data_IF_982512300021
#
_entry.id   IF_982512300021
#
_cell.length_a   1.000
_cell.length_b   1.000
_cell.length_c   1.000
_cell.angle_alpha   90.00
_cell.angle_beta   90.00
_cell.angle_gamma   90.00
#
_symmetry.space_group_name_H-M   'P 1'
#
loop_
_entity.id
_entity.type
_entity.pdbx_description
1 polymer ?
#
# COMPACT_ATOMS: atom_id res chain seq x y z
N UNK A 1 -12.81 -14.78 4.87
CA UNK A 1 -11.31 -14.73 3.31
C UNK A 1 -12.32 -13.73 2.61
N UNK A 2 -11.37 -12.56 1.86
CA UNK A 2 -12.24 -12.06 1.36
C UNK A 2 -11.76 -12.60 -0.21
N UNK A 3 -11.22 -13.69 -0.70
CA UNK A 3 -11.24 -14.10 -2.22
C UNK A 3 -9.93 -13.71 -3.04
N UNK A 4 -8.86 -12.92 -1.84
CA UNK A 4 -7.81 -12.25 -2.04
C UNK A 4 -6.66 -13.52 -2.00
N UNK A 5 -6.16 -13.69 -3.26
CA UNK A 5 -4.82 -14.86 -3.34
C UNK A 5 -3.14 -13.73 -2.56
N UNK A 6 -3.25 -13.66 -1.52
CA UNK A 6 -2.06 -12.84 -0.69
C UNK A 6 -1.14 -13.57 -0.72
N UNK A 7 0.14 -12.61 -1.02
CA UNK A 7 1.60 -12.81 -0.96
C UNK A 7 2.30 -12.07 0.02
N UNK A 8 2.73 -12.22 1.03
CA UNK A 8 3.21 -11.57 2.18
C UNK A 8 4.64 -11.41 1.72
N UNK A 9 5.15 -10.46 1.16
CA UNK A 9 7.22 -10.41 1.12
C UNK A 9 7.79 -10.32 2.12
N UNK A 10 7.51 -9.81 3.41
CA UNK A 10 8.41 -9.30 4.21
C UNK A 10 8.39 -8.23 4.59
N UNK A 11 9.07 -7.37 5.19
CA UNK A 11 9.51 -6.29 5.85
C UNK A 11 10.38 -5.36 5.30
N UNK A 12 11.05 -3.88 5.82
CA UNK A 12 12.26 -3.57 4.69
C UNK A 12 12.23 -3.79 3.74
N UNK A 13 12.06 -4.24 2.25
CA UNK A 13 11.94 -4.30 0.97
C UNK A 13 12.17 -3.14 0.46
N UNK A 14 13.28 -3.21 -0.23
CA UNK A 14 13.32 -1.56 -1.09
C UNK A 14 11.90 -1.33 -2.17
N UNK A 15 11.62 -0.27 -2.36
CA UNK A 15 10.35 0.19 -3.24
C UNK A 15 10.46 -0.55 -4.37
N UNK A 16 11.48 -0.74 -5.38
CA UNK A 16 11.48 -1.27 -6.91
C UNK A 16 11.86 -2.84 -6.71
N UNK A 17 11.99 -3.61 -5.52
CA UNK A 17 11.24 -5.26 -5.03
C UNK A 17 10.07 -5.42 -4.85
N UNK A 18 9.34 -4.34 -4.32
CA UNK A 18 7.70 -4.66 -3.97
C UNK A 18 7.65 -4.25 -5.41
N UNK A 19 7.94 -3.51 -6.35
CA UNK A 19 7.26 -3.05 -7.58
C UNK A 19 7.35 -4.18 -8.66
N UNK A 20 8.81 -4.50 -8.56
CA UNK A 20 8.64 -5.50 -9.58
C UNK A 20 7.98 -7.14 -8.51
N UNK A 21 7.68 -7.26 -7.56
CA UNK A 21 6.89 -8.54 -7.07
C UNK A 21 5.90 -8.35 -7.64
N UNK A 22 5.17 -7.12 -7.62
CA UNK A 22 3.72 -7.02 -7.92
C UNK A 22 3.22 -7.33 -9.61
N UNK A 23 4.61 -6.74 -10.06
CA UNK A 23 4.24 -6.84 -11.61
C UNK A 23 4.50 -8.70 -12.13
N UNK A 24 5.26 -9.17 -11.27
CA UNK A 24 5.94 -10.44 -11.60
C UNK A 24 4.39 -11.35 -11.01
N UNK A 25 3.84 -11.19 -10.27
CA UNK A 25 2.29 -11.62 -9.26
C UNK A 25 1.73 -11.19 -10.44
N UNK A 26 1.01 -9.99 -11.24
CA UNK A 26 -0.43 -9.89 -12.17
C UNK A 26 -0.97 -9.21 -10.22
N UNK A 27 -0.34 -8.54 -9.16
CA UNK A 27 -0.81 -7.75 -8.35
C UNK A 27 -1.84 -7.16 -8.78
N UNK A 28 -3.30 -6.85 -8.38
CA UNK A 28 -3.96 -5.98 -8.66
C UNK A 28 -4.21 -4.54 -7.17
N UNK A 29 -3.51 -5.34 -6.53
CA UNK A 29 -3.04 -4.43 -5.16
C UNK A 29 -1.86 -5.21 -4.17
N UNK A 30 -1.16 -3.57 -3.84
CA UNK A 30 0.52 -3.85 -3.04
C UNK A 30 -0.35 -3.22 -1.85
N UNK A 31 -0.32 -3.81 -0.52
CA UNK A 31 -0.96 -3.04 0.41
C UNK A 31 0.20 -3.31 1.43
N UNK A 32 0.73 -2.21 2.42
CA UNK A 32 1.88 -1.62 2.94
C UNK A 32 1.45 -1.26 4.10
N UNK A 33 2.21 -1.36 5.47
CA UNK A 33 1.90 -1.68 6.63
C UNK A 33 3.30 -0.91 7.61
N UNK A 34 2.95 0.31 7.90
CA UNK A 34 3.29 1.09 8.77
C UNK A 34 3.34 1.19 10.13
N UNK A 35 3.87 -0.16 11.21
CA UNK A 35 3.74 -0.21 12.52
C UNK A 35 4.37 1.16 13.55
N UNK A 36 5.40 1.46 13.04
CA UNK A 36 6.29 1.98 13.86
C UNK A 36 5.38 3.64 13.92
N UNK A 37 5.31 4.29 15.22
CA UNK A 37 4.48 5.22 15.43
C UNK A 37 4.37 6.53 14.42
N UNK A 38 5.40 6.60 13.89
CA UNK A 38 5.47 7.82 12.74
C UNK A 38 6.63 6.89 11.30
N UNK A 39 6.20 6.99 10.58
CA UNK A 39 7.06 7.18 8.96
C UNK A 39 7.84 8.30 8.98
N UNK A 40 9.40 7.85 9.49
CA UNK A 40 10.41 9.25 8.74
C UNK A 40 10.02 9.53 7.14
N UNK A 41 10.67 10.98 6.88
CA UNK A 41 10.64 11.85 5.55
C UNK A 41 11.22 10.45 4.60
N UNK A 42 11.88 9.29 5.15
CA UNK A 42 12.32 8.22 3.75
C UNK A 42 11.33 7.21 3.62
N UNK A 43 10.80 7.23 4.56
CA UNK A 43 10.00 5.92 4.33
C UNK A 43 8.68 6.47 4.19
N UNK A 44 8.58 7.65 4.21
CA UNK A 44 7.32 8.31 3.52
C UNK A 44 7.58 8.66 1.57
N UNK A 45 8.90 8.94 1.40
CA UNK A 45 9.76 8.89 0.42
C UNK A 45 9.44 7.42 -0.23
N UNK A 46 9.48 6.54 0.29
CA UNK A 46 9.34 4.89 -0.38
C UNK A 46 8.46 4.63 -0.84
N UNK A 47 7.37 4.98 -0.20
CA UNK A 47 5.81 4.60 -0.47
C UNK A 47 5.41 5.51 -1.57
N UNK A 48 5.60 6.60 -1.42
CA UNK A 48 5.75 7.17 -2.83
C UNK A 48 6.28 6.83 -3.81
N UNK A 49 7.53 6.15 -3.85
CA UNK A 49 8.57 5.58 -4.91
C UNK A 49 7.79 4.19 -5.10
N UNK A 50 7.06 4.04 -4.37
CA UNK A 50 6.39 2.28 -4.62
C UNK A 50 5.14 2.69 -5.42
N UNK A 51 4.00 4.01 -5.50
CA UNK A 51 3.62 4.24 -5.92
C UNK A 51 3.56 4.65 -7.55
N UNK A 52 4.58 5.52 -7.60
CA UNK A 52 5.37 6.05 -9.10
C UNK A 52 5.85 4.77 -10.01
N UNK A 53 6.41 3.61 -8.99
CA UNK A 53 7.02 2.95 -9.82
C UNK A 53 6.17 1.66 -10.20
N UNK A 54 4.51 2.13 -9.45
CA UNK A 54 3.64 0.88 -10.15
C UNK A 54 2.78 1.30 -11.15
N UNK A 55 2.41 0.55 -12.56
CA UNK A 55 0.82 1.04 -12.98
C UNK A 55 0.04 1.55 -12.61
N UNK A 56 -1.14 2.54 -13.02
CA UNK A 56 -2.14 3.10 -12.05
C UNK A 56 -3.09 1.98 -11.92
N UNK A 57 -3.04 0.72 -12.67
CA UNK A 57 -4.28 -0.32 -12.53
C UNK A 57 -3.48 -1.54 -11.58
N UNK A 58 -2.48 -1.18 -10.52
CA UNK A 58 -2.15 -1.50 -9.16
C UNK A 58 -2.94 -0.09 -8.34
N UNK A 59 -3.69 -0.80 -7.38
CA UNK A 59 -3.80 0.01 -6.17
C UNK A 59 -2.68 -0.34 -4.97
N UNK A 60 -2.37 0.98 -4.34
CA UNK A 60 -1.69 0.92 -3.68
C UNK A 60 -2.19 1.23 -2.43
N UNK A 61 -2.57 -0.05 -1.18
CA UNK A 61 -2.78 1.10 -0.14
C UNK A 61 -2.33 0.93 0.95
N UNK A 62 -1.83 2.09 2.16
CA UNK A 62 -1.28 1.93 3.34
C UNK A 62 -1.91 1.89 4.08
N UNK A 63 -1.12 1.30 5.43
CA UNK A 63 -2.24 1.42 6.72
C UNK A 63 -0.98 1.02 7.79
N UNK A 64 -1.81 1.43 9.41
CA UNK A 64 -0.85 1.02 10.60
C UNK A 64 -0.56 2.47 11.32
N UNK A 65 -0.37 2.70 12.60
CA UNK A 65 -0.17 3.61 13.53
C UNK A 65 0.96 4.60 12.93
N UNK A 66 1.54 4.47 11.84
CA UNK A 66 3.15 5.48 11.04
C UNK A 66 2.75 6.06 9.49
N UNK A 67 1.13 5.84 9.28
CA UNK A 67 0.80 5.78 7.79
C UNK A 67 -0.21 7.06 8.47
N UNK A 68 -0.81 7.19 9.52
CA UNK A 68 -1.90 8.16 9.95
C UNK A 68 -1.43 9.56 10.05
N UNK A 69 -0.52 9.64 10.05
CA UNK A 69 0.15 11.59 10.59
C UNK A 69 0.43 12.11 9.19
N UNK A 70 0.44 11.06 8.03
CA UNK A 70 1.16 11.65 6.75
C UNK A 70 -0.64 11.12 5.62
N UNK A 71 -1.66 11.51 5.98
CA UNK A 71 -2.86 11.27 5.28
C UNK A 71 -2.84 11.86 3.94
N UNK A 72 -2.03 13.39 3.75
CA UNK A 72 -2.19 14.34 3.58
C UNK A 72 -1.35 13.94 2.30
N UNK A 73 -0.33 13.43 2.51
CA UNK A 73 0.83 13.18 1.42
C UNK A 73 -0.15 11.84 0.76
N UNK A 74 -0.64 10.65 1.32
CA UNK A 74 -0.81 9.56 0.47
C UNK A 74 -2.19 9.93 -0.24
N UNK A 75 -3.25 11.33 0.23
CA UNK A 75 -4.43 11.57 -0.60
C UNK A 75 -3.53 12.14 -1.79
N UNK A 76 -2.94 13.03 -1.87
CA UNK A 76 -2.17 14.22 -3.42
C UNK A 76 -1.62 12.76 -3.95
N UNK A 77 -1.11 11.44 -3.48
CA UNK A 77 -0.94 10.49 -4.34
C UNK A 77 -1.32 9.18 -4.64
N UNK A 78 -2.93 9.24 -4.75
CA UNK A 78 -3.77 8.74 -4.72
C UNK A 78 -3.77 7.08 -4.20
N UNK A 79 -2.95 7.00 -3.01
CA UNK A 79 -2.36 6.22 -2.40
C UNK A 79 -3.70 5.63 -0.91
N UNK A 80 -4.71 4.46 -1.29
CA UNK A 80 -5.61 4.37 -0.44
C UNK A 80 -5.33 4.56 1.20
N UNK A 81 -5.50 4.74 2.01
CA UNK A 81 -5.23 5.08 3.65
C UNK A 81 -6.44 4.77 4.75
N UNK A 82 -6.92 3.37 4.38
CA UNK A 82 -8.27 2.69 5.24
C UNK A 82 -7.69 3.25 6.99
N UNK A 83 -8.60 4.00 7.70
CA UNK A 83 -8.21 3.94 9.50
C UNK A 83 -8.09 3.01 9.99
N UNK A 84 -8.59 2.15 9.58
CA UNK A 84 -9.26 0.52 10.08
C UNK A 84 -9.01 -0.75 8.97
N UNK A 85 -8.85 -2.04 9.50
CA UNK A 85 -8.92 -2.91 8.99
C UNK A 85 -10.38 -3.08 8.18
N UNK A 86 -11.81 -2.44 9.02
CA UNK A 86 -12.64 -2.95 8.63
C UNK A 86 -12.90 -2.03 7.43
N UNK A 87 -12.46 -1.05 7.44
CA UNK A 87 -12.42 0.13 6.16
C UNK A 87 -11.55 -0.15 5.03
N UNK A 88 -10.64 -1.06 5.51
CA UNK A 88 -9.81 -1.88 4.42
C UNK A 88 -10.42 -3.12 3.54
N UNK A 89 -11.13 -3.90 4.70
CA UNK A 89 -12.25 -5.08 3.71
C UNK A 89 -13.04 -4.29 2.98
N UNK A 90 -13.33 -3.28 3.25
CA UNK A 90 -14.55 -2.51 2.32
C UNK A 90 -13.60 -2.17 0.64
N UNK A 91 -12.28 -1.39 0.91
CA UNK A 91 -11.64 -1.45 -0.17
C UNK A 91 -11.18 -2.82 -0.64
N UNK A 92 -11.20 -3.76 -0.08
CA UNK A 92 -10.79 -5.18 -0.72
C UNK A 92 -12.10 -5.88 -1.81
N UNK A 93 -13.24 -5.53 -1.17
CA UNK A 93 -14.25 -5.51 -2.09
C UNK A 93 -15.04 -4.65 -3.05
N UNK A 94 -14.83 -3.51 -3.23
CA UNK A 94 -14.88 -2.14 -3.61
C UNK A 94 -14.30 -2.27 -5.29
N UNK A 95 -13.13 -3.18 -5.24
CA UNK A 95 -12.17 -3.18 -6.61
C UNK A 95 -12.89 -4.28 -7.82
N UNK A 96 -14.17 -4.45 -7.75
CA UNK A 96 -14.91 -5.16 -8.50
C UNK A 96 -16.00 -4.36 -9.56
N UNK A 97 -15.72 -3.56 -9.91
CA UNK A 97 -16.94 -2.85 -11.51
C UNK A 97 -15.93 -2.99 -12.84
#
# INVERSE_FOLDING_TARGET
YEGWRVRFLGPDLPADDIARAARKLGAKMVALSAVHPRLDARGVQEVLEIRELLPRSVQVVIGGAGAAPHEEEWEKAGILHPGTLSNFREVLHGGGA
#
